data_IF_222768287159
#
_entry.id   IF_222768287159
#
_cell.length_a   1.000
_cell.length_b   1.000
_cell.length_c   1.000
_cell.angle_alpha   90.00
_cell.angle_beta   90.00
_cell.angle_gamma   90.00
#
_symmetry.space_group_name_H-M   'P 1'
#
loop_
_entity.id
_entity.type
_entity.pdbx_description
1 polymer ?
#
# COMPACT_ATOMS: atom_id res chain seq x y z
N UNK A 1 -32.47 -36.03 -11.59
CA UNK A 1 -31.34 -34.87 -12.30
C UNK A 1 -31.08 -33.56 -11.12
N UNK A 2 -30.74 -33.84 -9.05
CA UNK A 2 -30.67 -32.77 -8.74
C UNK A 2 -29.26 -31.96 -9.00
N UNK A 3 -29.69 -30.83 -9.57
CA UNK A 3 -28.79 -29.83 -9.56
C UNK A 3 -28.29 -28.82 -8.36
N UNK A 4 -27.13 -29.39 -7.38
CA UNK A 4 -26.71 -28.58 -6.36
C UNK A 4 -26.11 -27.54 -6.40
N UNK A 5 -26.27 -26.48 -6.27
CA UNK A 5 -25.80 -25.08 -6.25
C UNK A 5 -25.59 -24.83 -5.26
N UNK A 6 -23.89 -24.80 -5.18
CA UNK A 6 -22.90 -24.85 -4.09
C UNK A 6 -22.66 -23.31 -3.91
N UNK A 7 -23.30 -22.77 -3.35
CA UNK A 7 -22.80 -20.87 -3.42
C UNK A 7 -21.50 -21.01 -2.28
N UNK A 8 -20.42 -20.33 -2.80
CA UNK A 8 -19.07 -19.80 -2.57
C UNK A 8 -19.81 -18.80 -1.49
N UNK A 9 -20.10 -18.56 -0.45
CA UNK A 9 -19.83 -17.30 0.30
C UNK A 9 -18.14 -16.90 0.44
N UNK A 10 -17.63 -16.11 -0.26
CA UNK A 10 -16.37 -15.34 0.26
C UNK A 10 -16.97 -14.37 1.32
N UNK A 11 -16.36 -15.00 2.49
CA UNK A 11 -16.70 -14.21 3.74
C UNK A 11 -15.01 -13.37 3.55
N UNK A 12 -15.02 -11.76 3.36
CA UNK A 12 -14.36 -11.48 3.74
C UNK A 12 -13.51 -10.89 5.39
N UNK A 13 -12.82 -12.10 5.58
CA UNK A 13 -12.10 -11.95 6.95
C UNK A 13 -11.23 -10.33 6.84
N UNK A 14 -11.91 -9.41 7.42
CA UNK A 14 -11.28 -8.01 7.81
C UNK A 14 -10.51 -8.53 9.27
N UNK A 15 -8.96 -8.87 8.99
CA UNK A 15 -8.20 -9.16 10.14
C UNK A 15 -7.90 -7.82 10.77
N UNK A 16 -8.62 -7.83 12.14
CA UNK A 16 -8.48 -6.55 13.18
C UNK A 16 -6.94 -6.95 13.41
N UNK A 17 -6.25 -5.35 13.91
CA UNK A 17 -4.44 -5.64 14.11
C UNK A 17 -5.07 -5.75 15.65
N UNK A 18 -3.69 -6.16 16.70
CA UNK A 18 -4.51 -6.14 17.81
C UNK A 18 -3.57 -4.96 18.40
N UNK A 19 -4.25 -4.03 19.04
CA UNK A 19 -3.62 -2.74 19.94
C UNK A 19 -2.99 -3.19 20.81
N UNK A 20 -1.37 -3.41 20.65
CA UNK A 20 -0.88 -3.49 21.61
C UNK A 20 -0.78 -2.59 22.87
N UNK A 21 -1.84 -2.17 23.75
CA UNK A 21 -1.69 -1.72 24.92
C UNK A 21 -0.53 -1.76 25.91
N UNK A 22 0.48 -0.90 25.81
CA UNK A 22 1.31 -0.79 27.36
C UNK A 22 0.64 -0.02 27.99
N UNK A 23 0.80 -0.47 28.81
CA UNK A 23 0.28 -0.24 30.16
C UNK A 23 1.77 0.64 30.46
N UNK A 24 1.88 2.26 30.93
CA UNK A 24 2.80 2.93 31.50
C UNK A 24 2.32 3.11 32.86
N UNK A 25 2.75 2.95 33.80
CA UNK A 25 2.93 2.94 35.35
C UNK A 25 3.12 5.16 35.57
N UNK A 26 1.91 5.42 36.11
CA UNK A 26 2.32 6.83 35.86
C UNK A 26 3.27 7.28 37.41
N UNK A 27 4.59 7.82 36.81
CA UNK A 27 5.18 8.50 37.78
C UNK A 27 5.05 9.97 38.48
N UNK A 28 5.29 10.82 39.24
CA UNK A 28 4.83 12.01 40.30
C UNK A 28 4.87 13.05 39.29
N UNK A 29 4.10 14.17 38.88
CA UNK A 29 4.29 15.25 38.44
C UNK A 29 4.79 15.78 38.70
N UNK A 30 6.11 16.65 37.82
CA UNK A 30 6.52 18.05 38.38
C UNK A 30 6.51 18.53 37.38
N UNK A 31 5.40 20.09 37.87
CA UNK A 31 4.48 20.62 37.11
C UNK A 31 5.65 21.83 36.69
N UNK A 32 6.41 21.80 35.28
CA UNK A 32 7.46 23.36 34.83
C UNK A 32 6.31 24.17 33.74
N UNK A 33 5.66 24.86 34.77
CA UNK A 33 4.93 25.45 33.22
C UNK A 33 5.57 26.29 32.76
N UNK A 34 6.22 25.67 31.19
CA UNK A 34 6.83 26.11 29.99
C UNK A 34 5.38 26.93 29.53
N UNK A 35 5.62 28.54 29.36
CA UNK A 35 4.53 29.23 28.97
C UNK A 35 5.06 29.27 27.54
N UNK A 36 4.45 28.19 26.85
CA UNK A 36 4.15 28.88 25.46
C UNK A 36 4.48 29.75 24.96
N UNK A 37 4.83 30.77 24.68
CA UNK A 37 4.76 31.77 23.72
C UNK A 37 4.38 30.90 22.16
N UNK A 38 3.87 31.70 21.31
CA UNK A 38 3.14 31.62 20.02
C UNK A 38 4.48 31.87 19.37
N UNK A 39 5.58 30.95 18.70
CA UNK A 39 6.32 31.13 18.26
C UNK A 39 5.05 31.46 16.46
N UNK A 40 5.45 33.18 16.91
CA UNK A 40 5.05 33.56 15.43
C UNK A 40 5.53 33.02 14.25
N UNK A 41 4.74 31.88 13.06
CA UNK A 41 5.65 31.55 12.26
C UNK A 41 6.62 32.22 11.01
N UNK A 42 7.83 32.28 11.55
CA UNK A 42 8.45 32.87 10.69
C UNK A 42 8.55 32.74 9.22
N UNK A 43 8.39 33.63 8.67
CA UNK A 43 8.46 34.05 7.10
C UNK A 43 9.49 32.79 6.94
N UNK A 44 9.26 31.37 6.35
CA UNK A 44 10.06 30.52 6.08
C UNK A 44 11.38 31.21 4.94
N UNK A 45 12.83 31.21 5.50
CA UNK A 45 13.68 32.11 4.53
C UNK A 45 13.74 30.85 3.61
N UNK A 46 14.33 31.73 2.26
CA UNK A 46 14.56 31.19 0.94
C UNK A 46 15.83 30.09 1.37
N UNK A 47 15.15 28.49 1.05
CA UNK A 47 15.83 27.65 0.90
C UNK A 47 17.55 27.87 0.36
N UNK A 48 18.82 27.52 1.08
CA UNK A 48 19.71 27.77 0.58
C UNK A 48 19.88 26.20 -1.17
N UNK A 49 20.82 27.06 -1.74
CA UNK A 49 21.36 26.18 -3.10
C UNK A 49 21.61 24.76 -2.48
N UNK A 50 22.06 24.07 -1.61
CA UNK A 50 23.05 23.01 -0.65
C UNK A 50 21.90 22.48 -0.27
N UNK A 51 20.80 23.30 0.28
CA UNK A 51 18.85 22.85 0.78
C UNK A 51 18.19 22.46 -0.28
N UNK A 52 18.17 23.09 -1.47
CA UNK A 52 17.52 22.33 -2.48
C UNK A 52 18.15 21.22 -3.21
N UNK A 53 19.63 21.03 -3.69
CA UNK A 53 19.68 20.13 -3.53
C UNK A 53 19.47 19.05 -2.84
N UNK A 54 19.88 18.67 -1.83
CA UNK A 54 19.70 17.63 -0.74
C UNK A 54 18.17 17.36 -0.92
N UNK A 55 17.34 18.18 -0.80
CA UNK A 55 15.61 18.37 -0.88
C UNK A 55 15.42 17.46 -2.10
N UNK A 56 15.99 17.57 -3.45
CA UNK A 56 15.85 17.31 -4.71
C UNK A 56 16.18 15.59 -4.70
N UNK A 57 17.51 15.47 -4.15
CA UNK A 57 18.10 13.99 -3.77
C UNK A 57 17.42 13.20 -2.81
N UNK A 58 16.52 13.49 -2.24
CA UNK A 58 15.46 13.12 -1.07
C UNK A 58 14.32 12.71 -1.60
N UNK A 59 14.05 13.21 -2.44
CA UNK A 59 12.56 13.18 -3.17
C UNK A 59 12.95 12.38 -4.44
N UNK A 60 14.00 12.43 -5.15
CA UNK A 60 14.41 10.93 -6.10
C UNK A 60 14.49 10.13 -5.06
N UNK A 61 15.34 10.03 -4.08
CA UNK A 61 15.56 8.16 -3.53
C UNK A 61 13.94 7.52 -2.92
N UNK A 62 13.01 8.73 -2.35
CA UNK A 62 11.53 8.54 -1.89
C UNK A 62 10.64 7.80 -2.89
N UNK A 63 11.15 8.90 -4.29
CA UNK A 63 10.40 8.00 -5.92
C UNK A 63 10.84 6.76 -6.06
N UNK A 64 12.25 6.61 -5.91
CA UNK A 64 13.18 5.39 -6.48
C UNK A 64 12.44 4.05 -5.57
N UNK A 65 12.22 4.75 -4.17
CA UNK A 65 11.34 3.28 -2.52
C UNK A 65 10.21 3.05 -3.33
N UNK A 66 9.60 4.40 -3.49
CA UNK A 66 8.03 4.00 -3.95
C UNK A 66 7.87 2.95 -5.14
N UNK A 67 8.81 2.77 -6.39
CA UNK A 67 8.48 2.33 -7.38
C UNK A 67 9.02 0.80 -7.19
N UNK A 68 10.54 0.67 -6.31
CA UNK A 68 10.64 -0.82 -6.07
C UNK A 68 9.06 -1.42 -5.41
N UNK A 69 8.52 -0.64 -3.94
CA UNK A 69 7.84 -0.84 -3.37
C UNK A 69 6.79 -1.41 -4.56
N UNK A 70 5.80 -0.40 -5.29
CA UNK A 70 5.02 -1.09 -5.94
C UNK A 70 5.22 -2.36 -6.95
N UNK A 71 6.60 -2.50 -7.64
CA UNK A 71 7.10 -3.31 -8.00
C UNK A 71 6.75 -4.82 -7.54
N UNK A 72 7.45 -4.73 -5.89
CA UNK A 72 7.45 -5.84 -5.47
C UNK A 72 6.24 -6.40 -4.57
N UNK A 73 5.11 -5.30 -4.58
CA UNK A 73 3.51 -5.25 -4.63
C UNK A 73 3.14 -6.22 -5.60
N UNK A 74 3.15 -5.64 -6.41
CA UNK A 74 3.09 -6.24 -8.06
C UNK A 74 3.63 -8.18 -8.21
N UNK A 75 4.34 -7.70 -7.96
CA UNK A 75 4.93 -9.43 -8.07
C UNK A 75 4.34 -10.43 -6.58
N UNK A 76 4.77 -10.09 -5.79
CA UNK A 76 3.68 -11.01 -4.60
C UNK A 76 2.22 -10.93 -5.17
N UNK A 77 1.65 -10.05 -5.22
CA UNK A 77 0.47 -9.95 -5.61
C UNK A 77 0.26 -11.36 -6.80
N UNK A 78 0.78 -11.44 -7.85
CA UNK A 78 1.08 -12.26 -8.89
C UNK A 78 1.06 -13.91 -7.98
N UNK A 79 2.35 -13.52 -7.40
CA UNK A 79 2.87 -15.14 -6.90
C UNK A 79 1.41 -15.98 -6.12
N UNK A 80 0.85 -14.97 -5.32
CA UNK A 80 -0.20 -15.51 -4.52
C UNK A 80 -1.84 -15.55 -5.53
N UNK A 81 -2.01 -15.06 -6.95
CA UNK A 81 -2.93 -15.44 -7.62
C UNK A 81 -2.64 -16.58 -8.72
N UNK A 82 -1.11 -16.68 -8.58
CA UNK A 82 -1.09 -18.07 -9.25
C UNK A 82 -0.65 -19.19 -8.39
N UNK A 83 -0.91 -19.34 -7.30
CA UNK A 83 -0.74 -20.34 -5.86
C UNK A 83 -2.59 -20.57 -6.29
N UNK A 84 -3.20 -19.40 -6.15
CA UNK A 84 -4.55 -19.92 -6.63
C UNK A 84 -5.39 -20.50 -7.41
N UNK A 85 -4.53 -20.04 -8.28
CA UNK A 85 -5.05 -20.54 -9.73
C UNK A 85 -5.06 -22.15 -9.55
N UNK A 86 -3.55 -22.27 -9.15
CA UNK A 86 -2.92 -24.19 -9.28
C UNK A 86 -4.16 -24.97 -8.49
N UNK A 87 -4.26 -24.11 -7.03
CA UNK A 87 -4.90 -24.55 -6.43
C UNK A 87 -6.73 -24.92 -6.71
N UNK A 88 -6.79 -24.42 -7.67
CA UNK A 88 -8.62 -23.78 -8.18
C UNK A 88 -8.31 -25.06 -9.43
N UNK A 89 -7.85 -25.11 -10.09
CA UNK A 89 -7.12 -25.90 -11.05
C UNK A 89 -7.16 -27.59 -10.46
N UNK A 90 -6.70 -27.59 -9.52
CA UNK A 90 -6.28 -29.00 -9.11
C UNK A 90 -7.37 -29.75 -8.25
N UNK A 91 -8.04 -28.61 -7.70
CA UNK A 91 -9.50 -29.01 -7.01
C UNK A 91 -10.36 -29.08 -8.13
N UNK A 92 -10.55 -28.62 -9.14
CA UNK A 92 -11.63 -28.70 -10.70
C UNK A 92 -10.89 -30.29 -10.75
N UNK A 93 -10.07 -30.91 -10.87
CA UNK A 93 -9.97 -32.48 -11.12
C UNK A 93 -10.32 -32.04 -12.51
N UNK A 94 -11.52 -33.31 -12.86
CA UNK A 94 -11.77 -33.14 -14.98
C UNK A 94 -12.54 -32.12 -14.64
N UNK A 95 -13.28 -31.57 -14.22
CA UNK A 95 -14.21 -31.04 -14.18
C UNK A 95 -13.52 -29.30 -15.07
N UNK A 96 -14.09 -29.72 -16.45
CA UNK A 96 -13.65 -28.28 -17.76
C UNK A 96 -14.54 -26.63 -17.05
N UNK A 97 -15.83 -26.71 -16.32
CA UNK A 97 -16.64 -25.77 -16.30
C UNK A 97 -15.74 -25.46 -15.05
N UNK A 98 -15.26 -26.04 -14.25
CA UNK A 98 -14.40 -25.42 -12.81
C UNK A 98 -13.32 -24.81 -13.01
N UNK A 99 -12.62 -25.53 -14.40
CA UNK A 99 -11.30 -25.20 -14.56
C UNK A 99 -11.73 -23.74 -15.51
N UNK A 100 -12.59 -23.13 -15.87
CA UNK A 100 -12.55 -22.44 -17.05
C UNK A 100 -12.87 -20.91 -16.30
N UNK A 101 -13.53 -21.44 -15.12
CA UNK A 101 -14.58 -20.51 -13.87
C UNK A 101 -13.28 -20.11 -13.25
N UNK A 102 -12.16 -20.54 -12.75
CA UNK A 102 -10.78 -20.35 -12.30
C UNK A 102 -10.07 -19.61 -13.04
N UNK A 103 -9.91 -19.86 -14.75
CA UNK A 103 -9.44 -19.04 -15.27
C UNK A 103 -9.48 -17.16 -15.45
N UNK A 104 -11.10 -17.66 -15.37
CA UNK A 104 -11.80 -16.46 -15.71
C UNK A 104 -11.56 -15.57 -14.91
N UNK A 105 -11.47 -16.05 -13.32
CA UNK A 105 -11.19 -15.01 -12.14
C UNK A 105 -9.73 -14.78 -11.96
N UNK A 106 -9.10 -15.43 -12.38
CA UNK A 106 -7.35 -15.69 -12.82
C UNK A 106 -7.28 -14.07 -13.61
N UNK A 107 -7.94 -14.49 -14.65
CA UNK A 107 -7.86 -12.99 -15.96
C UNK A 107 -8.62 -11.58 -15.02
N UNK A 108 -9.83 -11.72 -14.26
CA UNK A 108 -9.86 -10.73 -13.86
C UNK A 108 -9.47 -10.13 -12.82
N UNK A 109 -8.45 -11.26 -11.89
CA UNK A 109 -7.71 -10.33 -10.89
C UNK A 109 -6.56 -10.01 -11.25
N UNK A 110 -5.46 -10.41 -12.45
CA UNK A 110 -4.45 -10.01 -12.83
C UNK A 110 -4.63 -8.82 -13.75
N UNK A 111 -5.83 -8.30 -14.29
CA UNK A 111 -6.51 -7.08 -14.50
C UNK A 111 -6.43 -5.99 -13.34
N UNK A 112 -6.89 -6.40 -12.50
CA UNK A 112 -6.76 -5.73 -10.69
C UNK A 112 -5.36 -5.66 -10.37
N UNK A 113 -4.79 -6.16 -10.61
CA UNK A 113 -3.26 -6.10 -9.97
C UNK A 113 -2.79 -5.30 -10.79
N UNK A 114 -2.28 -5.37 -12.36
CA UNK A 114 -1.60 -3.89 -13.13
C UNK A 114 -2.65 -3.06 -12.84
N UNK A 115 -3.64 -2.59 -12.65
CA UNK A 115 -4.36 -1.12 -12.51
C UNK A 115 -3.76 -1.07 -10.89
N UNK A 116 -4.23 -1.58 -9.98
CA UNK A 116 -3.53 -1.29 -8.65
C UNK A 116 -1.65 -0.66 -8.79
N UNK A 117 -1.05 -1.31 -9.53
CA UNK A 117 0.56 -1.49 -10.16
C UNK A 117 0.37 0.17 -11.04
N UNK A 118 -0.23 0.01 -11.76
CA UNK A 118 -0.34 1.94 -12.22
C UNK A 118 -0.51 2.71 -11.74
N UNK A 119 -1.51 2.56 -10.77
CA UNK A 119 -1.74 3.65 -9.96
C UNK A 119 -1.27 4.11 -8.91
N UNK A 120 -0.41 3.19 -7.95
CA UNK A 120 0.83 3.20 -7.30
C UNK A 120 2.13 3.88 -8.01
N UNK A 121 2.45 3.87 -9.43
CA UNK A 121 3.13 4.53 -10.28
C UNK A 121 2.75 6.02 -10.43
N UNK A 122 1.11 6.00 -10.48
CA UNK A 122 0.69 7.20 -11.01
C UNK A 122 1.25 8.16 -9.58
N UNK A 123 0.51 7.97 -8.68
CA UNK A 123 0.76 8.39 -7.05
C UNK A 123 2.50 8.66 -6.89
N UNK A 124 3.28 7.69 -6.84
CA UNK A 124 4.79 8.36 -7.05
C UNK A 124 5.23 9.01 -7.64
N UNK A 125 4.74 9.02 -9.22
CA UNK A 125 5.13 10.18 -9.98
C UNK A 125 4.18 11.78 -9.55
N UNK A 126 3.12 11.62 -8.75
CA UNK A 126 2.27 12.80 -8.65
C UNK A 126 3.32 13.63 -7.07
N UNK A 127 3.38 12.35 -6.43
CA UNK A 127 4.38 13.06 -5.34
C UNK A 127 5.72 13.75 -5.42
N UNK A 128 6.45 13.05 -6.36
CA UNK A 128 7.72 13.65 -6.88
C UNK A 128 7.60 15.07 -7.76
N UNK A 129 6.64 14.90 -8.57
CA UNK A 129 6.60 16.20 -8.91
C UNK A 129 5.47 17.20 -8.09
N UNK A 130 5.32 17.15 -6.82
CA UNK A 130 5.17 17.99 -5.92
C UNK A 130 5.77 18.30 -5.10
N UNK A 131 6.55 17.67 -4.80
CA UNK A 131 8.26 18.04 -4.33
C UNK A 131 8.82 18.59 -5.22
N UNK A 132 9.15 18.72 -6.30
CA UNK A 132 10.26 19.52 -7.01
C UNK A 132 9.63 20.96 -6.87
N UNK A 133 8.00 21.43 -7.44
CA UNK A 133 7.18 22.03 -7.63
C UNK A 133 7.60 22.64 -6.46
N UNK A 134 7.46 22.31 -4.93
CA UNK A 134 7.85 23.30 -3.87
C UNK A 134 9.15 23.30 -3.37
N UNK A 135 10.17 23.41 -4.08
CA UNK A 135 11.54 23.66 -4.56
C UNK A 135 11.77 24.39 -5.39
N UNK A 136 11.07 25.49 -6.20
CA UNK A 136 11.03 26.26 -7.11
C UNK A 136 11.21 27.49 -6.23
#
# INVERSE_FOLDING_TARGET
>A
MKRSMVIFALAGSLSLLPSISHAVTPAPSTSSSVSASPLAASPSAPLTPAAKRAARDAARSTYRAALLEAQNGRDLAFADLNATLVQATTAAGKDRGAKAAARAAYKSAAQGIITAYKQSIANANSVYKAALTALK
#
